data_IF_681440955249
#
_entry.id   IF_681440955249
#
_cell.length_a   1.000
_cell.length_b   1.000
_cell.length_c   1.000
_cell.angle_alpha   90.00
_cell.angle_beta   90.00
_cell.angle_gamma   90.00
#
_symmetry.space_group_name_H-M   'P 1'
#
loop_
_entity.id
_entity.type
_entity.pdbx_description
1 polymer ?
#
# COMPACT_ATOMS: atom_id res chain seq x y z
N UNK A 1 -37.63 -16.91 -25.98
CA UNK A 1 -36.68 -16.02 -25.62
C UNK A 1 -37.10 -16.24 -23.69
N UNK A 2 -38.08 -16.43 -23.67
CA UNK A 2 -38.57 -16.06 -21.79
C UNK A 2 -38.47 -17.50 -21.61
N UNK A 3 -38.45 -18.62 -22.05
CA UNK A 3 -38.86 -20.32 -21.36
C UNK A 3 -37.18 -20.42 -21.03
N UNK A 4 -36.18 -19.58 -21.35
CA UNK A 4 -34.62 -20.36 -21.26
C UNK A 4 -34.01 -19.76 -20.17
N UNK A 5 -34.64 -18.40 -19.71
CA UNK A 5 -34.63 -17.71 -18.27
C UNK A 5 -34.80 -18.47 -17.21
N UNK A 6 -35.92 -19.05 -17.35
CA UNK A 6 -36.87 -19.63 -16.48
C UNK A 6 -35.66 -21.04 -15.98
N UNK A 7 -35.59 -22.01 -16.83
CA UNK A 7 -34.81 -22.84 -16.58
C UNK A 7 -33.17 -22.69 -16.14
N UNK A 8 -32.54 -21.56 -16.02
CA UNK A 8 -31.19 -21.12 -15.86
C UNK A 8 -31.99 -20.74 -14.11
N UNK A 9 -32.91 -20.18 -13.16
CA UNK A 9 -33.12 -19.94 -12.36
C UNK A 9 -33.83 -21.33 -11.73
N UNK A 10 -34.11 -22.08 -12.36
CA UNK A 10 -34.49 -23.30 -11.49
C UNK A 10 -33.43 -24.15 -11.00
N UNK A 11 -32.43 -23.98 -11.46
CA UNK A 11 -30.86 -25.22 -11.43
C UNK A 11 -29.72 -23.95 -10.53
N UNK A 12 -30.19 -22.82 -10.18
CA UNK A 12 -29.73 -22.13 -8.91
C UNK A 12 -30.05 -22.08 -7.66
N UNK A 13 -31.33 -23.16 -7.73
CA UNK A 13 -31.33 -23.67 -6.23
C UNK A 13 -30.09 -24.31 -5.12
N UNK A 14 -30.08 -23.80 -4.33
CA UNK A 14 -28.78 -24.50 -3.60
C UNK A 14 -29.22 -25.77 -3.44
N UNK A 15 -28.30 -27.01 -3.46
CA UNK A 15 -28.35 -28.43 -3.56
C UNK A 15 -29.25 -28.62 -2.41
N UNK A 16 -28.95 -28.23 -1.17
CA UNK A 16 -29.52 -27.63 0.20
C UNK A 16 -31.12 -28.44 0.13
N UNK A 17 -31.80 -27.26 -0.99
CA UNK A 17 -33.18 -27.22 -1.13
C UNK A 17 -33.73 -28.53 -1.37
N UNK A 18 -33.41 -29.19 -2.25
CA UNK A 18 -33.63 -30.18 -3.21
C UNK A 18 -33.62 -31.50 -2.10
N UNK A 19 -32.31 -31.93 -1.24
CA UNK A 19 -32.65 -32.55 -0.35
C UNK A 19 -33.70 -31.86 0.84
N UNK A 20 -34.12 -30.95 0.89
CA UNK A 20 -35.01 -30.36 2.09
C UNK A 20 -36.28 -31.19 1.85
N UNK A 21 -36.48 -30.42 0.31
CA UNK A 21 -37.61 -31.47 -0.09
C UNK A 21 -37.98 -32.61 -0.62
N UNK A 22 -36.55 -33.27 -0.62
CA UNK A 22 -37.02 -35.08 -0.87
C UNK A 22 -37.38 -35.62 0.46
N UNK A 23 -36.65 -34.96 1.29
CA UNK A 23 -37.01 -35.44 3.34
C UNK A 23 -38.17 -34.89 3.37
N UNK A 24 -39.13 -33.72 2.95
CA UNK A 24 -40.17 -33.36 3.04
C UNK A 24 -41.16 -34.52 2.60
N UNK A 25 -41.09 -34.74 1.26
CA UNK A 25 -42.15 -35.53 0.35
C UNK A 25 -41.77 -37.03 0.61
N UNK A 26 -40.58 -37.45 0.96
CA UNK A 26 -40.19 -38.89 1.82
C UNK A 26 -40.97 -39.38 3.10
N UNK A 27 -40.97 -38.28 3.91
CA UNK A 27 -41.67 -38.03 5.18
C UNK A 27 -43.05 -38.14 5.25
N UNK A 28 -43.45 -37.70 4.06
CA UNK A 28 -45.16 -37.05 3.64
C UNK A 28 -45.74 -38.61 3.37
N UNK A 29 -45.06 -39.15 2.29
CA UNK A 29 -45.57 -40.70 1.86
C UNK A 29 -45.43 -41.64 2.74
N UNK A 30 -44.27 -41.36 3.67
CA UNK A 30 -44.08 -42.53 5.10
C UNK A 30 -45.96 -42.82 5.84
N UNK A 31 -46.01 -41.36 5.96
CA UNK A 31 -47.53 -41.47 7.01
C UNK A 31 -48.40 -41.58 6.36
N UNK A 32 -49.10 -41.70 4.94
CA UNK A 32 -49.93 -41.90 4.35
C UNK A 32 -50.06 -42.98 3.56
N UNK A 33 -49.26 -43.94 3.82
CA UNK A 33 -48.63 -44.84 2.62
C UNK A 33 -49.57 -46.17 4.02
N UNK A 34 -49.80 -46.46 5.49
CA UNK A 34 -49.95 -47.50 5.66
C UNK A 34 -51.67 -47.97 6.18
N UNK A 35 -52.07 -46.71 5.81
CA UNK A 35 -53.52 -47.11 6.29
C UNK A 35 -54.43 -47.44 5.11
N UNK A 36 -53.49 -47.50 3.73
CA UNK A 36 -54.76 -48.03 2.26
C UNK A 36 -53.91 -49.36 2.27
N UNK A 37 -53.66 -50.30 3.06
CA UNK A 37 -53.07 -51.67 2.85
C UNK A 37 -53.52 -52.17 3.57
N UNK A 38 -53.89 -52.03 5.13
CA UNK A 38 -54.60 -52.88 5.68
C UNK A 38 -55.81 -52.85 5.92
N UNK A 39 -56.51 -52.31 4.85
CA UNK A 39 -58.67 -52.26 4.93
C UNK A 39 -58.55 -53.37 3.43
N UNK A 40 -57.92 -53.97 2.98
CA UNK A 40 -57.70 -55.08 2.16
C UNK A 40 -57.88 -56.63 2.93
N UNK A 41 -57.53 -56.80 4.04
CA UNK A 41 -57.28 -58.17 4.49
C UNK A 41 -58.61 -57.50 5.88
N UNK A 42 -59.87 -57.89 5.49
CA UNK A 42 -60.83 -57.79 6.47
C UNK A 42 -60.39 -59.05 7.74
N UNK A 43 -59.74 -58.20 8.53
CA UNK A 43 -59.01 -59.15 9.72
C UNK A 43 -59.64 -58.16 11.27
N UNK A 44 -60.45 -58.53 11.74
CA UNK A 44 -60.61 -57.63 13.22
C UNK A 44 -60.07 -58.27 14.41
N UNK A 45 -58.93 -58.09 14.81
CA UNK A 45 -58.01 -58.44 15.40
C UNK A 45 -56.75 -57.34 15.52
N UNK A 46 -57.32 -56.61 16.64
CA UNK A 46 -56.45 -55.23 16.93
C UNK A 46 -54.60 -55.61 17.01
N UNK A 47 -54.59 -56.76 17.33
CA UNK A 47 -52.95 -57.00 18.00
C UNK A 47 -52.12 -57.54 16.97
N UNK A 48 -52.58 -58.45 15.68
CA UNK A 48 -51.80 -58.43 14.79
C UNK A 48 -51.57 -57.19 13.79
N UNK A 49 -52.59 -56.44 13.88
CA UNK A 49 -52.50 -55.62 12.82
C UNK A 49 -51.43 -54.35 13.13
N UNK A 50 -51.53 -54.05 14.63
CA UNK A 50 -50.43 -53.50 15.06
C UNK A 50 -49.08 -53.36 15.77
N UNK A 51 -48.85 -54.80 15.51
CA UNK A 51 -47.31 -55.58 15.03
C UNK A 51 -46.72 -55.97 13.76
N UNK A 52 -47.31 -55.87 13.07
CA UNK A 52 -47.07 -55.63 11.38
C UNK A 52 -46.86 -54.20 11.10
N UNK A 53 -47.76 -53.05 11.55
CA UNK A 53 -47.47 -51.91 11.31
C UNK A 53 -45.92 -51.38 11.89
N UNK A 54 -45.74 -51.72 13.14
CA UNK A 54 -44.34 -51.70 13.62
C UNK A 54 -43.20 -51.96 13.18
N UNK A 55 -43.46 -53.15 12.86
CA UNK A 55 -42.38 -54.36 12.12
C UNK A 55 -41.68 -53.30 10.71
N UNK A 56 -42.94 -52.98 9.87
CA UNK A 56 -42.45 -52.01 8.74
C UNK A 56 -42.16 -50.76 9.01
N UNK A 57 -42.73 -50.22 9.96
CA UNK A 57 -42.09 -49.17 10.23
C UNK A 57 -40.82 -48.63 10.62
N UNK A 58 -40.08 -50.10 11.60
CA UNK A 58 -38.75 -50.22 11.84
C UNK A 58 -37.77 -50.29 11.04
N UNK A 59 -38.46 -50.93 10.13
CA UNK A 59 -37.61 -51.60 8.73
C UNK A 59 -37.79 -50.51 7.75
N UNK A 60 -38.70 -49.70 7.56
CA UNK A 60 -38.58 -48.42 6.83
C UNK A 60 -37.44 -47.57 7.61
N UNK A 61 -37.64 -47.07 9.10
CA UNK A 61 -36.82 -46.57 9.83
C UNK A 61 -35.40 -46.83 9.73
N UNK A 62 -35.12 -48.27 9.32
CA UNK A 62 -33.50 -48.14 9.65
C UNK A 62 -33.33 -47.91 8.02
N UNK A 63 -33.88 -48.08 6.77
CA UNK A 63 -33.76 -48.35 5.36
C UNK A 63 -33.24 -46.08 5.24
N UNK A 64 -33.74 -45.68 5.77
CA UNK A 64 -33.67 -43.86 6.34
C UNK A 64 -32.69 -43.80 6.95
N UNK A 65 -32.51 -44.51 8.33
CA UNK A 65 -31.31 -43.85 8.91
C UNK A 65 -30.11 -44.00 8.05
N UNK A 66 -30.07 -45.29 7.44
CA UNK A 66 -28.92 -45.90 6.65
C UNK A 66 -28.95 -45.04 5.29
N UNK A 67 -29.48 -44.68 4.42
CA UNK A 67 -29.65 -43.72 3.73
C UNK A 67 -29.17 -42.27 4.31
N UNK A 68 -29.71 -41.78 4.90
CA UNK A 68 -29.27 -40.27 5.57
C UNK A 68 -27.70 -40.56 5.97
N UNK A 69 -27.33 -41.54 6.84
CA UNK A 69 -25.74 -41.72 7.06
C UNK A 69 -24.97 -41.23 5.54
N UNK A 70 -25.43 -41.64 5.02
CA UNK A 70 -24.47 -42.04 3.57
C UNK A 70 -24.40 -40.65 2.77
N UNK A 71 -25.81 -39.94 2.47
CA UNK A 71 -25.65 -38.58 2.44
C UNK A 71 -25.06 -37.60 3.36
N UNK A 72 -24.95 -38.15 5.01
CA UNK A 72 -23.99 -37.42 5.62
C UNK A 72 -22.25 -37.44 5.30
N UNK A 73 -22.04 -38.76 5.18
CA UNK A 73 -20.60 -38.84 5.06
C UNK A 73 -20.18 -38.53 3.78
N UNK A 74 -21.28 -38.41 2.30
CA UNK A 74 -20.57 -37.78 0.84
C UNK A 74 -20.64 -36.29 1.24
N UNK A 75 -21.46 -35.53 1.91
CA UNK A 75 -21.18 -34.35 2.41
C UNK A 75 -19.83 -34.07 3.22
N UNK A 76 -19.71 -34.60 4.03
CA UNK A 76 -18.39 -34.59 5.16
C UNK A 76 -17.28 -34.60 4.23
N UNK A 77 -17.07 -35.57 3.11
CA UNK A 77 -15.82 -35.48 2.15
C UNK A 77 -15.97 -34.57 1.07
N UNK A 78 -17.19 -34.46 1.35
CA UNK A 78 -17.18 -32.84 0.11
C UNK A 78 -16.87 -31.53 0.64
N UNK A 79 -17.07 -31.86 2.23
CA UNK A 79 -16.65 -30.07 2.81
C UNK A 79 -14.85 -30.43 3.05
N UNK A 80 -14.66 -31.47 3.22
CA UNK A 80 -12.97 -31.83 3.56
C UNK A 80 -12.12 -31.42 1.87
N UNK A 81 -12.90 -31.87 0.77
CA UNK A 81 -11.95 -31.35 -0.47
C UNK A 81 -11.88 -30.61 -1.04
N UNK A 82 -13.46 -29.09 -0.34
CA UNK A 82 -13.45 -28.18 -0.31
C UNK A 82 -12.50 -27.08 0.75
N UNK A 83 -12.51 -27.88 1.98
CA UNK A 83 -11.38 -27.22 2.59
C UNK A 83 -9.91 -27.47 2.45
N UNK A 84 -9.46 -28.49 1.43
CA UNK A 84 -8.11 -28.39 1.06
C UNK A 84 -7.96 -28.11 -0.16
N UNK A 85 -8.85 -27.71 -0.73
CA UNK A 85 -8.45 -26.52 -1.65
C UNK A 85 -8.10 -25.16 -1.61
N UNK A 86 -8.97 -24.58 -0.78
CA UNK A 86 -8.70 -23.40 0.12
C UNK A 86 -7.25 -23.09 0.61
N UNK A 87 -6.53 -24.00 1.23
CA UNK A 87 -5.96 -24.30 1.48
C UNK A 87 -4.28 -24.15 0.88
N UNK A 88 -4.11 -24.49 -0.32
CA UNK A 88 -3.48 -24.39 -1.42
C UNK A 88 -3.69 -23.20 -2.07
N UNK A 89 -4.79 -22.45 -2.12
CA UNK A 89 -5.01 -20.87 -2.50
C UNK A 89 -4.46 -20.02 -1.58
N UNK A 90 -4.56 -20.33 -0.21
CA UNK A 90 -4.27 -19.25 0.61
C UNK A 90 -2.50 -19.05 0.73
N UNK A 91 -1.81 -20.66 0.40
CA UNK A 91 -0.46 -20.49 0.18
C UNK A 91 0.22 -19.50 -0.93
N UNK A 92 -0.06 -19.95 -2.06
CA UNK A 92 0.06 -18.97 -3.29
C UNK A 92 -0.21 -17.36 -3.07
N UNK A 93 -1.48 -17.08 -2.03
CA UNK A 93 -2.16 -15.60 -2.15
C UNK A 93 -1.27 -14.92 -1.23
N UNK A 94 -0.73 -15.79 -0.23
CA UNK A 94 0.40 -15.21 0.84
C UNK A 94 1.79 -15.11 0.45
N UNK A 95 2.37 -16.03 -0.72
CA UNK A 95 3.38 -15.69 -1.23
C UNK A 95 3.53 -14.47 -2.08
N UNK A 96 2.65 -14.26 -3.23
CA UNK A 96 2.20 -12.98 -3.69
C UNK A 96 2.08 -11.63 -2.87
N UNK A 97 1.57 -11.77 -2.17
CA UNK A 97 1.54 -10.80 -1.59
C UNK A 97 2.39 -10.51 -0.54
N UNK A 98 3.64 -11.11 -0.75
CA UNK A 98 4.85 -10.88 0.08
C UNK A 98 5.77 -10.22 -1.08
N UNK A 99 5.55 -11.07 -2.44
CA UNK A 99 6.79 -10.35 -3.70
C UNK A 99 5.96 -8.58 -3.81
N UNK A 100 4.43 -8.47 -3.85
CA UNK A 100 4.26 -7.07 -3.80
C UNK A 100 4.60 -6.03 -2.73
N UNK A 101 4.83 -6.32 -1.91
CA UNK A 101 5.18 -6.28 -0.41
C UNK A 101 6.69 -5.62 -0.77
N UNK A 102 7.78 -6.64 -1.46
CA UNK A 102 9.18 -6.19 -1.70
C UNK A 102 9.22 -5.44 -2.93
N UNK A 103 8.47 -5.47 -4.06
CA UNK A 103 8.38 -4.47 -4.98
C UNK A 103 7.74 -3.30 -4.48
N UNK A 104 6.99 -2.68 -3.94
CA UNK A 104 6.38 -1.79 -3.01
C UNK A 104 7.76 -1.51 -2.40
N UNK A 105 8.02 -1.70 -1.77
CA UNK A 105 9.63 -1.29 -1.07
C UNK A 105 10.90 -0.62 -1.88
N UNK A 106 11.30 -1.62 -2.63
CA UNK A 106 11.84 -0.97 -4.07
C UNK A 106 11.50 0.30 -4.66
N UNK A 107 10.41 0.39 -4.92
CA UNK A 107 9.59 1.62 -5.20
C UNK A 107 9.91 2.96 -4.68
N UNK A 108 9.43 2.46 -3.04
CA UNK A 108 9.29 3.32 -1.64
C UNK A 108 10.99 4.47 -1.56
N UNK A 109 11.90 3.37 -1.82
CA UNK A 109 13.33 3.35 -1.97
C UNK A 109 13.69 4.75 -2.37
N UNK A 110 13.48 4.43 -3.84
CA UNK A 110 13.80 5.14 -4.95
C UNK A 110 13.10 6.24 -5.13
N UNK A 111 12.10 6.33 -4.52
CA UNK A 111 10.76 7.78 -4.08
C UNK A 111 12.19 8.73 -2.83
N UNK A 112 12.35 8.22 -2.10
CA UNK A 112 12.80 8.39 -0.85
C UNK A 112 14.11 8.83 -0.99
N UNK A 113 15.05 8.14 -2.06
CA UNK A 113 16.70 8.67 -2.37
C UNK A 113 16.01 10.10 -3.68
N UNK A 114 15.19 10.48 -4.33
CA UNK A 114 14.85 10.69 -4.89
C UNK A 114 13.98 12.44 -4.08
N UNK A 115 14.09 12.22 -3.22
CA UNK A 115 13.12 13.02 -2.47
C UNK A 115 14.22 14.34 -1.42
N UNK A 116 14.94 13.02 -1.31
CA UNK A 116 16.63 12.97 -0.27
C UNK A 116 17.53 14.36 -1.31
N UNK A 117 17.52 13.76 -2.22
CA UNK A 117 18.11 14.96 -3.08
C UNK A 117 17.98 15.63 -3.46
N UNK A 118 16.45 16.00 -3.69
CA UNK A 118 15.77 17.03 -3.89
C UNK A 118 15.79 18.44 -2.72
N UNK A 119 15.53 17.85 -1.64
CA UNK A 119 15.50 18.18 0.05
C UNK A 119 16.91 18.75 0.15
N UNK A 120 17.92 18.07 -0.19
CA UNK A 120 19.38 18.24 -0.37
C UNK A 120 19.63 19.63 -0.58
N UNK A 121 19.26 19.91 -2.49
CA UNK A 121 19.41 20.48 -3.20
C UNK A 121 18.62 22.06 -2.82
N UNK A 122 17.13 21.83 -2.04
CA UNK A 122 16.30 22.63 -1.95
C UNK A 122 17.28 23.27 -0.63
N UNK A 123 17.62 23.06 0.07
CA UNK A 123 18.68 22.90 1.44
C UNK A 123 19.99 24.06 1.18
N UNK A 124 20.72 23.74 0.20
CA UNK A 124 21.58 24.18 -0.50
C UNK A 124 21.04 25.62 -1.20
N UNK A 125 19.80 25.86 -2.44
CA UNK A 125 19.27 26.93 -2.38
C UNK A 125 19.01 28.36 -1.50
N UNK A 126 18.39 27.14 -0.57
CA UNK A 126 18.08 28.72 0.46
C UNK A 126 19.19 28.92 1.49
N UNK A 127 20.20 28.19 1.78
CA UNK A 127 21.66 29.10 2.15
C UNK A 127 21.98 29.75 1.40
N UNK A 128 22.08 29.54 -0.15
CA UNK A 128 22.84 30.50 -1.03
C UNK A 128 22.02 31.58 -1.32
N UNK A 129 20.40 31.95 -1.53
CA UNK A 129 19.61 33.05 -1.05
C UNK A 129 20.18 33.58 -0.21
N UNK A 130 19.92 33.13 0.92
CA UNK A 130 20.08 33.70 2.30
C UNK A 130 21.72 34.34 2.67
N UNK A 131 22.48 33.90 1.98
CA UNK A 131 24.18 34.25 1.50
C UNK A 131 23.95 35.04 0.95
N UNK A 132 23.63 35.35 -0.07
CA UNK A 132 23.66 36.34 -1.51
C UNK A 132 22.88 38.19 -0.92
N UNK A 133 21.57 37.51 -0.06
CA UNK A 133 20.96 38.61 0.85
C UNK A 133 21.84 39.34 1.54
N UNK A 134 22.46 38.51 2.68
CA UNK A 134 23.54 38.76 3.27
C UNK A 134 24.43 40.26 2.96
N UNK A 135 25.25 39.74 1.62
CA UNK A 135 25.71 40.57 1.19
C UNK A 135 25.50 41.96 0.52
N UNK A 136 24.49 42.32 0.83
CA UNK A 136 23.44 43.11 0.33
C UNK A 136 23.21 44.17 1.83
N UNK A 137 23.46 43.37 2.87
CA UNK A 137 22.99 43.65 4.11
C UNK A 137 23.46 45.48 4.70
N UNK A 138 22.42 46.11 5.18
CA UNK A 138 22.34 47.55 5.71
C UNK A 138 22.55 48.29 6.41
N UNK A 139 22.67 48.71 7.81
CA UNK A 139 22.13 49.13 9.02
C UNK A 139 20.86 50.48 9.02
N UNK A 140 20.64 50.80 9.97
CA UNK A 140 19.36 51.74 9.61
C UNK A 140 20.02 53.25 9.15
N UNK A 141 21.20 53.29 9.07
CA UNK A 141 21.59 54.75 8.33
C UNK A 141 22.35 54.36 6.96
N UNK A 142 21.77 53.24 6.23
CA UNK A 142 22.77 53.21 5.17
C UNK A 142 23.72 52.55 4.88
N UNK A 143 24.48 52.40 5.38
CA UNK A 143 25.81 52.00 6.11
C UNK A 143 26.09 50.73 5.81
N UNK A 144 27.07 50.00 5.02
CA UNK A 144 27.33 48.46 4.89
C UNK A 144 27.38 47.50 6.40
N UNK A 145 26.42 46.70 6.97
CA UNK A 145 26.33 46.04 7.85
C UNK A 145 27.46 44.99 7.42
N UNK A 146 28.59 45.23 7.75
CA UNK A 146 30.25 44.64 7.70
C UNK A 146 30.17 43.25 8.43
N UNK A 147 29.18 43.04 9.32
CA UNK A 147 29.40 41.97 10.38
C UNK A 147 28.20 40.88 10.03
N UNK A 148 27.50 41.02 9.13
CA UNK A 148 26.30 40.44 8.16
C UNK A 148 26.69 40.13 6.86
N UNK A 149 27.39 40.84 6.44
CA UNK A 149 27.80 40.13 5.11
C UNK A 149 29.02 39.85 5.33
N UNK A 150 30.18 39.98 6.24
CA UNK A 150 31.27 38.87 6.59
C UNK A 150 30.48 37.54 6.70
N UNK A 151 29.56 37.48 7.28
CA UNK A 151 28.92 35.90 7.54
C UNK A 151 28.30 35.62 6.37
N UNK A 152 27.70 36.13 5.35
CA UNK A 152 27.34 36.55 3.85
C UNK A 152 28.55 35.40 3.05
N UNK A 153 29.61 36.24 3.27
CA UNK A 153 30.67 35.57 2.55
C UNK A 153 31.00 34.85 2.79
N UNK A 154 31.47 34.37 3.54
CA UNK A 154 31.99 33.06 4.61
C UNK A 154 30.74 31.79 4.06
N UNK A 155 29.55 32.13 4.49
CA UNK A 155 28.93 31.15 3.65
C UNK A 155 28.65 30.64 2.55
N UNK A 156 28.61 31.81 1.55
CA UNK A 156 28.88 31.45 0.33
C UNK A 156 30.19 31.02 0.25
N UNK A 157 31.41 31.28 0.89
CA UNK A 157 32.48 30.49 0.67
C UNK A 157 32.47 28.41 0.75
N UNK A 158 32.01 28.02 2.15
CA UNK A 158 31.22 27.19 2.61
C UNK A 158 30.23 26.38 1.54
N UNK A 159 29.56 27.14 0.87
CA UNK A 159 28.76 26.37 0.11
C UNK A 159 29.31 26.45 -1.55
N UNK A 160 30.14 27.30 -1.45
CA UNK A 160 31.09 26.49 -3.09
C UNK A 160 32.30 25.49 -2.68
N UNK A 161 32.15 25.15 -1.73
CA UNK A 161 33.29 23.78 -1.11
C UNK A 161 31.76 22.45 -1.00
N UNK A 162 31.05 22.80 -0.37
CA UNK A 162 29.98 21.95 -0.80
C UNK A 162 29.18 21.41 -1.88
N UNK A 163 29.18 22.45 -2.53
CA UNK A 163 28.67 21.75 -3.67
C UNK A 163 29.40 22.61 -5.27
N UNK A 164 30.08 21.50 -5.70
CA UNK A 164 30.58 22.03 -7.32
C UNK A 164 29.90 22.60 -8.28
N UNK A 165 28.52 22.26 -8.19
CA UNK A 165 27.33 23.50 -9.49
C UNK A 165 27.13 24.13 -8.97
N UNK A 166 27.65 25.06 -7.34
CA UNK A 166 27.34 26.25 -7.33
C UNK A 166 28.36 26.91 -6.67
N UNK A 167 29.91 26.63 -7.39
CA UNK A 167 30.98 27.01 -7.23
C UNK A 167 31.62 28.32 -8.12
N UNK A 168 31.25 27.95 -9.05
CA UNK A 168 31.53 28.99 -10.32
C UNK A 168 30.32 30.22 -10.36
N UNK A 169 28.96 29.75 -9.84
CA UNK A 169 27.84 30.75 -9.84
C UNK A 169 28.27 31.81 -8.87
N UNK A 170 29.03 31.20 -7.57
CA UNK A 170 29.14 31.79 -6.31
C UNK A 170 30.67 32.58 -6.54
N UNK A 171 31.55 32.14 -7.40
CA UNK A 171 32.73 33.34 -7.89
C UNK A 171 32.73 34.60 -8.79
N UNK A 172 31.77 34.16 -9.48
CA UNK A 172 31.10 35.16 -10.09
C UNK A 172 30.49 36.10 -9.31
N UNK A 173 29.50 35.79 -8.39
CA UNK A 173 28.97 37.16 -7.61
C UNK A 173 29.85 37.75 -6.70
N UNK A 174 30.72 36.89 -6.18
CA UNK A 174 31.83 37.44 -5.36
C UNK A 174 32.66 38.28 -6.13
N UNK A 175 32.99 38.01 -7.52
CA UNK A 175 33.42 38.53 -8.27
C UNK A 175 33.23 40.11 -8.65
N UNK A 176 32.12 39.51 -8.98
CA UNK A 176 30.92 41.05 -9.81
C UNK A 176 31.00 41.99 -8.41
N UNK A 177 30.46 41.55 -7.66
CA UNK A 177 30.65 42.62 -6.71
C UNK A 177 31.73 43.12 -5.43
N UNK A 178 32.60 42.42 -5.90
CA UNK A 178 34.20 43.42 -5.82
C UNK A 178 33.95 44.11 -6.56
N UNK A 179 33.81 44.05 -8.11
CA UNK A 179 34.07 45.21 -9.20
C UNK A 179 33.01 46.29 -8.92
N UNK A 180 31.40 45.80 -8.51
CA UNK A 180 30.66 46.83 -8.14
C UNK A 180 30.79 47.66 -6.85
N UNK A 181 31.88 47.34 -5.98
CA UNK A 181 32.32 48.11 -4.89
C UNK A 181 33.68 48.74 -4.52
N UNK A 182 34.46 48.65 -5.81
CA UNK A 182 35.94 48.60 -5.46
C UNK A 182 36.27 49.55 -6.41
N UNK A 183 35.53 50.46 -7.14
CA UNK A 183 36.18 51.21 -8.56
C UNK A 183 37.13 51.70 -8.38
N UNK A 184 37.96 52.03 -9.57
CA UNK A 184 39.54 52.19 -9.69
C UNK A 184 39.44 53.53 -9.01
N UNK A 185 38.32 54.27 -9.56
CA UNK A 185 38.21 55.98 -9.12
C UNK A 185 37.98 55.98 -7.60
N UNK A 186 37.88 55.35 -6.78
CA UNK A 186 37.72 55.22 -5.44
C UNK A 186 38.30 54.60 -4.77
N UNK A 187 39.43 53.70 -5.45
CA UNK A 187 40.76 53.10 -4.50
C UNK A 187 41.55 54.55 -4.18
N UNK A 188 41.72 55.45 -5.21
CA UNK A 188 42.76 56.76 -4.69
C UNK A 188 42.77 57.39 -3.72
N UNK A 189 41.16 57.31 -3.45
CA UNK A 189 41.13 58.13 -2.46
C UNK A 189 40.26 57.61 -1.07
N UNK A 190 40.28 56.07 -1.09
CA UNK A 190 40.57 55.08 0.21
C UNK A 190 41.74 54.58 0.20
N UNK A 191 42.27 55.00 1.79
CA UNK A 191 43.83 54.33 2.22
C UNK A 191 43.76 52.65 2.76
N UNK A 192 42.58 52.56 2.78
CA UNK A 192 42.00 51.07 3.26
C UNK A 192 41.04 50.58 2.91
N UNK A 193 41.25 48.98 2.87
CA UNK A 193 40.42 48.43 1.45
C UNK A 193 39.58 48.03 3.09
N UNK A 194 38.01 48.03 2.38
CA UNK A 194 36.58 47.26 3.37
C UNK A 194 36.84 45.96 3.75
N UNK A 195 36.47 45.66 4.77
CA UNK A 195 36.62 44.12 5.37
C UNK A 195 35.78 43.23 4.63
N UNK A 196 34.44 43.43 3.69
CA UNK A 196 33.75 42.45 3.11
C UNK A 196 34.44 42.45 1.65
N UNK A 197 35.53 43.45 1.00
CA UNK A 197 36.48 43.02 -0.12
C UNK A 197 37.31 42.38 0.00
N UNK A 198 37.86 42.80 1.32
CA UNK A 198 39.43 41.80 2.02
C UNK A 198 38.86 40.79 2.00
N UNK A 199 37.72 40.03 2.79
CA UNK A 199 37.33 38.91 3.01
C UNK A 199 36.74 38.21 1.36
N UNK A 200 36.09 38.55 0.78
CA UNK A 200 36.01 38.43 -0.51
C UNK A 200 37.37 37.60 -1.48
N UNK A 201 38.26 38.81 -1.39
CA UNK A 201 39.61 38.38 -2.17
C UNK A 201 40.22 37.57 -1.34
N UNK A 202 39.87 37.28 -0.27
CA UNK A 202 40.90 36.15 0.54
C UNK A 202 39.80 34.84 0.40
N UNK A 203 38.77 34.74 -0.22
CA UNK A 203 37.63 33.86 -0.14
C UNK A 203 38.17 33.06 -1.57
N UNK A 204 38.74 34.02 -2.57
CA UNK A 204 39.06 33.64 -3.72
C UNK A 204 40.40 33.80 -4.21
N UNK A 205 41.04 34.29 -3.25
CA UNK A 205 42.81 33.57 -3.26
C UNK A 205 43.22 32.24 -2.43
N UNK A 206 41.90 31.82 -2.00
CA UNK A 206 42.02 30.13 -1.02
C UNK A 206 41.39 29.37 -2.09
N UNK A 207 40.61 29.49 -3.27
CA UNK A 207 40.29 28.90 -3.92
C UNK A 207 41.47 27.81 -4.66
N UNK A 208 41.70 26.77 -3.84
CA UNK A 208 42.82 25.78 -4.90
C UNK A 208 42.37 25.02 -5.50
N UNK A 209 42.67 24.69 -6.67
CA UNK A 209 42.28 24.13 -8.18
C UNK A 209 42.12 22.92 -8.04
N UNK A 210 41.27 22.67 -6.52
CA UNK A 210 40.96 20.79 -6.05
C UNK A 210 39.96 20.21 -7.02
N UNK A 211 39.46 20.40 -8.04
CA UNK A 211 38.06 20.00 -8.88
C UNK A 211 38.81 19.17 -10.64
N UNK A 212 39.89 19.01 -10.27
CA UNK A 212 40.32 18.18 -11.94
C UNK A 212 41.23 16.73 -11.02
N UNK A 213 40.55 15.76 -10.97
CA UNK A 213 40.41 14.33 -10.49
C UNK A 213 39.57 13.45 -11.00
#
# INVERSE_FOLDING_TARGET
MALREMHKKCIKLDPKIWIGLYVIFSTGLLYCYPPFQVSHFGINNATVNATLENQYRATLAQILGGGAVLVGIYFAWKNLEVAQATLKSDQETSQKKLEVALATLDSNMKTDQGNLKVSQEGQITERFTRAVDQLGAIDQLGNPAIEIRLGGIYALERIANESEKDHWPIMEILTAYVRKNSPIEMAEIQEKVSLDIQAILTVIGRRNVSSSN
#
